data_IF_624724998596
#
_entry.id   IF_624724998596
#
_cell.length_a   1.000
_cell.length_b   1.000
_cell.length_c   1.000
_cell.angle_alpha   90.00
_cell.angle_beta   90.00
_cell.angle_gamma   90.00
#
_symmetry.space_group_name_H-M   'P 1'
#
loop_
_entity.id
_entity.type
_entity.pdbx_description
1 polymer ?
#
# COMPACT_ATOMS: atom_id res chain seq x y z
N UNK A 1 -30.66 50.66 -19.61
CA UNK A 1 -30.74 49.77 -18.20
C UNK A 1 -31.07 48.29 -19.17
N UNK A 2 -30.83 47.45 -18.73
CA UNK A 2 -30.64 46.07 -19.15
C UNK A 2 -29.94 45.19 -17.96
N UNK A 3 -30.48 44.32 -17.25
CA UNK A 3 -29.66 43.55 -16.03
C UNK A 3 -30.44 42.39 -16.88
N UNK A 4 -29.90 41.39 -17.36
CA UNK A 4 -30.15 40.33 -17.00
C UNK A 4 -29.04 38.95 -15.90
N UNK A 5 -29.83 38.24 -15.19
CA UNK A 5 -29.28 37.35 -14.18
C UNK A 5 -28.66 36.09 -14.43
N UNK A 6 -27.39 35.77 -14.00
CA UNK A 6 -26.62 34.51 -14.33
C UNK A 6 -27.51 33.67 -13.37
N UNK A 7 -27.53 32.30 -13.89
CA UNK A 7 -27.89 31.48 -12.65
C UNK A 7 -26.52 30.75 -12.33
N UNK A 8 -26.02 30.66 -11.51
CA UNK A 8 -25.38 29.57 -11.12
C UNK A 8 -26.17 28.26 -10.80
N UNK A 9 -25.88 27.30 -11.66
CA UNK A 9 -25.65 25.60 -11.47
C UNK A 9 -24.87 24.91 -10.04
N UNK A 10 -25.35 24.82 -9.18
CA UNK A 10 -24.99 24.14 -7.93
C UNK A 10 -24.92 22.28 -8.37
N UNK A 11 -23.46 22.22 -8.91
CA UNK A 11 -24.15 20.35 -9.93
C UNK A 11 -23.48 19.63 -7.63
N UNK A 12 -24.44 19.29 -7.16
CA UNK A 12 -24.42 18.06 -5.85
C UNK A 12 -23.80 17.17 -6.59
N UNK A 13 -22.46 16.44 -6.19
CA UNK A 13 -22.18 15.03 -6.21
C UNK A 13 -22.73 14.08 -5.10
N UNK A 14 -23.43 13.44 -5.39
CA UNK A 14 -24.18 12.35 -4.22
C UNK A 14 -23.34 10.83 -4.93
N UNK A 15 -22.45 10.94 -3.47
CA UNK A 15 -21.33 9.74 -3.46
C UNK A 15 -22.34 9.08 -2.68
N UNK A 16 -22.98 7.72 -3.24
CA UNK A 16 -23.85 6.69 -2.62
C UNK A 16 -22.82 5.74 -2.36
N UNK A 17 -22.67 5.58 -0.83
CA UNK A 17 -22.35 4.17 -0.49
C UNK A 17 -22.52 3.51 -0.11
N UNK A 18 -22.67 2.00 -0.33
CA UNK A 18 -23.45 0.30 0.32
C UNK A 18 -23.08 0.39 1.26
N UNK A 19 -23.70 0.05 2.51
CA UNK A 19 -23.62 -0.45 3.98
C UNK A 19 -23.55 -2.01 3.74
N UNK A 20 -22.98 -2.65 4.04
CA UNK A 20 -23.18 -4.23 4.41
C UNK A 20 -23.58 -4.48 5.74
N UNK A 21 -24.50 -4.79 5.94
CA UNK A 21 -24.80 -5.23 7.70
C UNK A 21 -25.00 -6.52 7.11
N UNK A 22 -24.00 -7.56 8.34
CA UNK A 22 -24.42 -8.94 7.97
C UNK A 22 -24.93 -9.34 9.48
N UNK A 23 -25.86 -10.49 9.28
CA UNK A 23 -26.71 -10.92 10.31
C UNK A 23 -25.51 -12.54 10.60
N UNK A 24 -25.49 -12.44 11.97
CA UNK A 24 -25.20 -14.00 12.12
C UNK A 24 -26.69 -15.04 12.46
N UNK A 25 -25.90 -16.16 12.12
CA UNK A 25 -26.89 -16.96 13.32
C UNK A 25 -26.17 -18.23 13.32
N UNK A 26 -27.17 -18.80 14.01
CA UNK A 26 -26.38 -19.87 15.13
C UNK A 26 -26.36 -21.53 14.72
N UNK A 27 -25.72 -22.54 15.31
CA UNK A 27 -25.30 -23.45 15.87
C UNK A 27 -25.87 -24.79 15.53
N UNK A 28 -25.67 -25.85 15.10
CA UNK A 28 -25.94 -26.95 15.49
C UNK A 28 -24.25 -28.23 15.38
N UNK A 29 -24.50 -28.87 17.30
CA UNK A 29 -23.45 -29.69 17.43
C UNK A 29 -23.77 -31.20 17.09
N UNK A 30 -22.36 -31.91 17.10
CA UNK A 30 -22.21 -33.42 17.59
C UNK A 30 -22.79 -34.56 16.75
N UNK A 31 -21.63 -35.43 16.68
CA UNK A 31 -21.07 -36.35 17.64
C UNK A 31 -20.17 -37.37 16.53
N UNK A 32 -19.01 -37.55 17.08
CA UNK A 32 -18.00 -38.37 16.91
C UNK A 32 -18.03 -40.10 15.89
N UNK A 33 -17.27 -40.37 15.79
CA UNK A 33 -16.02 -41.60 15.92
C UNK A 33 -14.88 -42.02 15.58
N UNK A 34 -14.30 -42.72 16.53
CA UNK A 34 -12.59 -42.75 16.48
C UNK A 34 -11.85 -43.92 15.86
N UNK A 35 -11.05 -43.93 16.33
CA UNK A 35 -9.83 -44.83 15.83
C UNK A 35 -8.86 -44.50 14.74
N UNK A 36 -7.76 -44.84 14.00
CA UNK A 36 -6.75 -45.33 14.98
C UNK A 36 -5.23 -45.21 15.26
N UNK A 37 -4.54 -45.33 16.28
CA UNK A 37 -3.00 -44.97 15.86
C UNK A 37 -2.34 -45.17 14.88
N UNK A 38 -1.76 -44.44 14.63
CA UNK A 38 -0.08 -44.40 14.31
C UNK A 38 0.85 -43.57 14.53
N UNK A 39 1.84 -44.17 15.35
CA UNK A 39 3.09 -43.48 15.78
C UNK A 39 4.43 -42.98 14.61
N UNK A 40 3.98 -41.98 13.91
CA UNK A 40 5.83 -41.53 12.99
C UNK A 40 6.41 -40.53 13.84
N UNK A 41 7.42 -41.17 13.89
CA UNK A 41 8.57 -40.47 15.04
C UNK A 41 9.05 -39.08 14.11
N UNK A 42 8.63 -37.99 15.09
CA UNK A 42 9.35 -36.69 14.53
C UNK A 42 11.33 -36.71 14.90
N UNK A 43 11.36 -36.53 13.28
CA UNK A 43 13.20 -36.44 13.05
C UNK A 43 12.83 -35.59 12.82
N UNK A 44 13.69 -34.64 14.03
CA UNK A 44 14.48 -32.78 14.14
C UNK A 44 15.38 -32.55 12.84
N UNK A 45 14.59 -32.01 11.90
CA UNK A 45 15.47 -31.31 11.15
C UNK A 45 15.28 -29.90 11.45
N UNK A 46 16.31 -29.17 11.81
CA UNK A 46 16.51 -27.92 12.12
C UNK A 46 16.73 -27.41 10.72
N UNK A 47 15.30 -26.63 10.21
CA UNK A 47 15.88 -25.53 8.76
C UNK A 47 16.27 -24.32 9.42
N UNK A 48 18.13 -24.58 8.82
CA UNK A 48 18.32 -22.94 9.26
C UNK A 48 18.05 -21.98 8.21
N UNK A 49 17.77 -21.03 8.80
CA UNK A 49 16.92 -19.79 7.85
C UNK A 49 18.46 -19.15 7.11
N UNK A 50 18.36 -19.89 5.90
CA UNK A 50 19.01 -18.67 5.13
C UNK A 50 19.01 -17.22 5.17
N UNK A 51 20.10 -16.25 6.01
CA UNK A 51 19.65 -15.07 5.71
C UNK A 51 19.87 -14.74 4.55
N UNK A 52 19.14 -14.64 3.63
CA UNK A 52 19.18 -13.48 2.03
C UNK A 52 18.68 -12.34 3.06
N UNK A 53 20.28 -11.76 3.26
CA UNK A 53 20.45 -10.45 3.12
C UNK A 53 20.51 -9.39 2.08
N UNK A 54 19.93 -8.68 1.72
CA UNK A 54 20.48 -7.89 0.59
C UNK A 54 22.01 -7.11 0.60
N UNK A 55 23.16 -6.60 0.09
CA UNK A 55 24.29 -6.58 0.32
C UNK A 55 24.19 -4.85 1.26
N UNK A 56 24.74 -5.11 2.61
CA UNK A 56 24.75 -4.60 3.11
C UNK A 56 26.60 -4.20 3.08
N UNK A 57 26.71 -2.92 2.38
CA UNK A 57 27.88 -2.44 1.56
C UNK A 57 28.06 -1.62 0.58
N UNK A 58 27.35 -1.75 0.37
CA UNK A 58 27.75 -0.25 -1.11
C UNK A 58 26.96 0.74 -1.08
N UNK A 59 27.81 2.05 -0.68
CA UNK A 59 26.89 3.05 -0.96
C UNK A 59 26.35 3.25 -2.25
N UNK A 60 25.08 4.32 -1.96
CA UNK A 60 23.85 4.26 -2.96
C UNK A 60 24.90 4.80 -4.59
N UNK A 61 24.59 4.62 -5.52
CA UNK A 61 25.10 5.40 -6.83
C UNK A 61 24.40 6.44 -7.17
N UNK A 62 24.80 7.87 -6.70
CA UNK A 62 24.36 9.30 -6.46
C UNK A 62 24.07 9.29 -8.20
N UNK A 63 25.11 9.24 -8.72
CA UNK A 63 24.87 9.38 -10.55
C UNK A 63 23.71 8.98 -11.35
N UNK A 64 23.50 7.35 -10.91
CA UNK A 64 22.33 6.43 -10.98
C UNK A 64 21.08 6.76 -10.67
N UNK A 65 20.62 7.37 -9.50
CA UNK A 65 20.00 7.80 -9.23
C UNK A 65 19.23 9.14 -9.86
N UNK A 66 20.04 10.14 -9.60
CA UNK A 66 19.66 11.06 -10.09
C UNK A 66 19.36 10.73 -11.40
N UNK A 67 19.72 10.11 -12.12
CA UNK A 67 19.58 9.65 -13.85
C UNK A 67 18.62 9.10 -13.35
N UNK A 68 17.87 7.74 -12.46
CA UNK A 68 16.67 7.48 -12.38
C UNK A 68 15.65 8.13 -12.12
N UNK A 69 15.74 9.34 -11.22
CA UNK A 69 15.14 10.39 -11.02
C UNK A 69 14.31 11.02 -11.80
N UNK A 70 14.98 11.48 -12.58
CA UNK A 70 14.97 12.35 -14.34
C UNK A 70 14.28 11.45 -15.10
N UNK A 71 14.21 10.36 -15.36
CA UNK A 71 13.73 9.10 -16.13
C UNK A 71 12.13 8.67 -15.52
N UNK A 72 11.79 8.37 -14.17
CA UNK A 72 10.64 8.79 -13.30
C UNK A 72 9.68 10.18 -13.36
N UNK A 73 10.74 10.98 -13.56
CA UNK A 73 9.69 12.22 -13.71
C UNK A 73 9.07 12.57 -15.20
N UNK A 74 9.46 12.03 -16.24
CA UNK A 74 8.89 11.61 -17.19
C UNK A 74 9.09 12.88 -18.55
N UNK A 75 9.89 13.66 -18.23
CA UNK A 75 9.94 15.19 -18.72
C UNK A 75 9.02 15.87 -18.46
N UNK A 76 8.78 15.64 -17.38
CA UNK A 76 8.07 17.28 -16.64
C UNK A 76 9.07 18.39 -16.74
N UNK A 77 8.63 19.70 -17.47
CA UNK A 77 8.82 20.57 -17.42
C UNK A 77 8.41 21.85 -16.52
N UNK A 78 7.39 21.41 -15.63
CA UNK A 78 7.11 22.23 -14.16
C UNK A 78 7.65 22.50 -12.94
N UNK A 79 8.91 21.77 -13.01
CA UNK A 79 9.78 21.86 -12.05
C UNK A 79 8.98 21.44 -10.84
N UNK A 80 7.87 20.51 -10.60
CA UNK A 80 7.49 19.58 -9.66
C UNK A 80 8.38 18.51 -9.00
N UNK A 81 8.74 17.83 -10.20
CA UNK A 81 8.76 16.58 -10.48
C UNK A 81 10.26 16.29 -11.24
N UNK A 82 11.40 15.44 -10.89
CA UNK A 82 11.55 15.07 -9.56
C UNK A 82 11.63 16.13 -8.02
N UNK A 83 11.23 15.79 -6.96
CA UNK A 83 11.19 16.31 -6.07
C UNK A 83 12.93 16.95 -5.50
N UNK A 84 13.29 17.99 -5.51
CA UNK A 84 14.13 18.78 -5.77
C UNK A 84 14.32 18.60 -4.07
N UNK A 85 16.09 18.20 -3.72
CA UNK A 85 16.65 18.19 -2.24
C UNK A 85 16.27 17.28 -1.47
N UNK A 86 15.45 16.19 -2.37
CA UNK A 86 15.53 14.81 -1.17
C UNK A 86 16.68 14.36 -1.22
N UNK A 87 16.88 13.42 0.13
CA UNK A 87 17.99 12.87 0.64
C UNK A 87 18.26 11.82 -0.77
N UNK A 88 19.60 11.74 -0.25
CA UNK A 88 20.08 10.28 -1.23
C UNK A 88 19.83 9.27 -0.25
N UNK A 89 19.35 7.88 -0.21
CA UNK A 89 18.95 6.72 0.52
C UNK A 89 19.86 5.63 0.59
N UNK A 90 19.65 5.36 1.92
CA UNK A 90 21.04 4.27 2.36
C UNK A 90 21.27 3.31 1.30
N UNK A 91 21.94 2.29 1.40
CA UNK A 91 22.30 1.48 0.91
C UNK A 91 21.16 0.31 0.75
N UNK A 92 21.06 -0.32 -0.22
CA UNK A 92 19.68 -1.46 -0.44
C UNK A 92 18.55 -0.65 -0.66
N UNK A 93 18.66 0.77 -0.84
CA UNK A 93 17.32 1.30 -1.90
C UNK A 93 16.42 0.43 -2.87
N UNK A 94 15.42 0.60 -2.83
CA UNK A 94 14.29 -0.08 -3.88
C UNK A 94 14.12 0.52 -5.31
N UNK A 95 13.71 1.82 -4.63
CA UNK A 95 13.27 3.03 -5.66
C UNK A 95 14.32 4.10 -5.46
N UNK A 96 14.34 4.86 -6.96
CA UNK A 96 13.72 4.47 -8.25
C UNK A 96 14.44 3.25 -9.30
N UNK A 97 15.03 2.54 -8.66
CA UNK A 97 16.15 1.64 -9.20
C UNK A 97 14.93 0.50 -9.75
N UNK A 98 14.28 -0.08 -9.04
CA UNK A 98 13.17 -1.13 -9.43
C UNK A 98 11.71 -0.35 -8.90
N UNK A 99 10.63 -1.05 -10.29
CA UNK A 99 9.38 -1.13 -9.71
C UNK A 99 8.81 -1.82 -8.90
N UNK A 100 8.15 -1.34 -7.78
CA UNK A 100 7.70 -2.15 -6.78
C UNK A 100 6.04 -2.66 -7.45
N UNK A 101 5.81 -4.22 -7.66
CA UNK A 101 4.89 -4.63 -8.38
C UNK A 101 3.51 -5.47 -7.23
N UNK A 102 2.54 -5.35 -6.40
CA UNK A 102 1.93 -5.53 -6.10
C UNK A 102 0.73 -6.41 -5.47
N UNK A 103 0.12 -7.31 -5.27
CA UNK A 103 -1.23 -8.01 -4.92
C UNK A 103 -1.66 -6.82 -3.21
N UNK A 104 -2.66 -6.15 -2.81
CA UNK A 104 -3.07 -6.05 -1.86
C UNK A 104 -4.56 -6.59 -1.57
N UNK A 105 -4.80 -6.90 0.04
CA UNK A 105 -6.04 -7.02 0.61
C UNK A 105 -5.47 -8.05 1.98
N UNK A 106 -6.87 -8.88 2.27
CA UNK A 106 -6.50 -9.32 3.62
C UNK A 106 -6.69 -11.14 3.46
N UNK A 107 -5.74 -11.20 4.18
CA UNK A 107 -6.26 -13.54 3.98
C UNK A 107 -7.41 -13.66 4.49
N UNK A 108 -8.45 -13.04 5.72
CA UNK A 108 -9.83 -13.49 5.87
C UNK A 108 -10.47 -13.27 4.88
N UNK A 109 -10.48 -12.05 3.97
CA UNK A 109 -11.53 -11.41 2.96
C UNK A 109 -11.37 -11.55 1.79
N UNK A 110 -11.70 -12.26 1.01
CA UNK A 110 -12.04 -12.52 -0.61
C UNK A 110 -13.09 -11.41 -1.05
N UNK A 111 -13.00 -10.57 -0.51
CA UNK A 111 -13.64 -9.11 -1.40
C UNK A 111 -12.80 -7.66 -0.65
N UNK A 112 -11.95 -7.83 -0.09
CA UNK A 112 -10.87 -7.16 0.53
C UNK A 112 -9.47 -7.20 -0.26
N UNK A 113 -9.01 -7.77 -1.58
CA UNK A 113 -8.08 -7.64 -2.46
C UNK A 113 -7.55 -8.96 -3.31
N UNK A 114 -7.16 -8.71 -4.07
CA UNK A 114 -6.62 -9.91 -4.63
C UNK A 114 -5.48 -11.21 -4.16
N UNK A 115 -4.94 -10.19 -3.08
CA UNK A 115 -4.31 -11.33 -2.02
C UNK A 115 -4.79 -11.97 -1.24
N UNK A 116 -6.74 -11.85 -0.79
CA UNK A 116 -6.89 -12.57 0.04
C UNK A 116 -8.04 -13.33 -0.83
N UNK A 117 -8.37 -13.08 -1.98
CA UNK A 117 -9.35 -13.79 -2.91
C UNK A 117 -9.11 -15.15 -3.50
N UNK A 118 -7.62 -15.11 -3.53
CA UNK A 118 -7.36 -16.44 -4.12
C UNK A 118 -6.60 -17.35 -3.73
N UNK A 119 -6.51 -18.69 -4.01
CA UNK A 119 -5.40 -19.83 -3.09
C UNK A 119 -4.10 -18.94 -3.38
N UNK A 120 -3.30 -19.16 -2.29
CA UNK A 120 -2.00 -18.89 -2.50
C UNK A 120 -1.07 -19.56 -4.07
N UNK A 121 -1.20 -20.34 -4.42
CA UNK A 121 -0.28 -20.34 -5.61
C UNK A 121 -1.01 -19.65 -6.94
N UNK A 122 -2.28 -20.07 -6.66
CA UNK A 122 -3.32 -19.17 -8.03
C UNK A 122 -2.85 -17.58 -7.52
N UNK A 123 -3.09 -17.23 -6.43
CA UNK A 123 -2.81 -15.75 -6.10
C UNK A 123 -1.18 -15.10 -6.72
N UNK A 124 -0.47 -16.05 -6.89
CA UNK A 124 0.94 -15.70 -6.85
C UNK A 124 1.50 -15.74 -8.17
N UNK A 125 0.75 -17.07 -9.12
CA UNK A 125 0.86 -17.38 -10.61
C UNK A 125 0.24 -16.04 -11.24
N UNK A 126 -0.73 -15.12 -10.80
CA UNK A 126 -1.04 -14.23 -10.99
C UNK A 126 -0.62 -13.08 -11.11
N UNK A 127 0.07 -12.66 -9.92
CA UNK A 127 0.64 -11.41 -9.13
C UNK A 127 2.60 -11.55 -10.57
N UNK A 128 2.87 -12.75 -10.88
CA UNK A 128 3.70 -13.05 -11.63
C UNK A 128 3.58 -12.74 -13.17
N UNK A 129 2.24 -12.65 -13.37
CA UNK A 129 1.67 -12.33 -14.51
C UNK A 129 1.58 -10.79 -15.17
N UNK A 130 1.65 -9.91 -14.27
CA UNK A 130 1.25 -8.83 -13.76
C UNK A 130 2.52 -8.34 -13.84
N UNK A 131 3.52 -8.57 -12.87
CA UNK A 131 4.88 -8.69 -12.86
C UNK A 131 5.78 -9.05 -14.56
N UNK A 132 5.64 -10.20 -15.36
CA UNK A 132 6.06 -10.34 -16.73
C UNK A 132 5.72 -8.77 -17.65
N UNK A 133 4.57 -8.48 -16.93
CA UNK A 133 3.94 -7.55 -17.81
C UNK A 133 4.48 -6.17 -17.84
N UNK A 134 4.85 -5.42 -16.59
CA UNK A 134 5.70 -4.50 -16.19
C UNK A 134 7.46 -4.94 -16.71
N UNK A 135 7.90 -5.93 -16.80
CA UNK A 135 9.45 -6.19 -16.96
C UNK A 135 9.12 -6.09 -18.66
N UNK A 136 7.97 -6.37 -19.36
CA UNK A 136 7.71 -6.24 -20.87
C UNK A 136 8.34 -4.84 -21.39
N UNK A 137 7.06 -3.92 -20.53
CA UNK A 137 7.28 -2.81 -21.25
C UNK A 137 8.54 -1.66 -21.05
N UNK A 138 8.80 -1.78 -19.59
CA UNK A 138 10.20 -1.31 -19.30
C UNK A 138 11.04 -2.19 -18.22
N UNK A 139 11.80 -2.92 -19.70
CA UNK A 139 13.12 -3.66 -19.63
C UNK A 139 14.20 -2.79 -18.81
N UNK A 140 14.47 -1.65 -18.90
CA UNK A 140 15.47 -0.81 -18.09
C UNK A 140 15.39 -0.90 -16.57
N UNK A 141 13.97 -0.93 -15.86
CA UNK A 141 13.52 -1.13 -14.66
C UNK A 141 13.28 -1.85 -14.26
N UNK A 142 13.96 -3.32 -13.81
CA UNK A 142 13.30 -4.06 -12.90
C UNK A 142 11.93 -4.30 -11.90
N UNK A 143 11.41 -5.13 -12.10
CA UNK A 143 10.40 -5.37 -10.75
C UNK A 143 10.99 -5.99 -9.58
N UNK A 144 10.21 -5.16 -8.54
CA UNK A 144 10.27 -5.76 -7.35
C UNK A 144 8.43 -6.07 -6.64
N UNK A 145 8.66 -7.83 -6.87
CA UNK A 145 7.29 -8.33 -6.75
C UNK A 145 7.04 -8.37 -5.36
N UNK A 146 5.90 -7.82 -4.66
CA UNK A 146 5.37 -7.48 -3.65
C UNK A 146 4.04 -8.03 -2.62
N UNK A 147 3.48 -8.64 -1.33
CA UNK A 147 2.34 -8.60 -1.22
C UNK A 147 1.92 -7.32 -0.06
N UNK A 148 0.88 -6.82 -0.24
CA UNK A 148 0.65 -5.73 0.33
C UNK A 148 -0.93 -6.28 1.38
N UNK A 149 -0.07 -6.48 2.60
CA UNK A 149 -1.89 -7.06 3.55
C UNK A 149 -2.23 -6.02 4.36
N UNK A 150 -3.29 -5.91 4.88
CA UNK A 150 -4.08 -5.22 5.95
C UNK A 150 -3.91 -5.88 6.98
N UNK A 151 -3.11 -5.52 7.58
CA UNK A 151 -2.62 -6.02 9.37
C UNK A 151 -3.24 -5.59 10.65
N UNK A 152 -4.05 -3.91 10.57
CA UNK A 152 -4.88 -3.67 11.17
C UNK A 152 -5.97 -3.44 9.81
N UNK A 153 -7.35 -3.36 9.83
CA UNK A 153 -8.49 -3.34 8.87
C UNK A 153 -9.27 -2.52 10.28
N UNK A 154 -9.73 -1.34 9.78
CA UNK A 154 -11.06 -0.26 10.39
C UNK A 154 -12.53 -1.07 9.77
N UNK A 155 -12.71 -1.60 10.66
CA UNK A 155 -14.00 -2.28 11.47
C UNK A 155 -15.44 -1.40 10.89
N UNK A 156 -16.73 -2.29 10.75
CA UNK A 156 -18.08 -1.60 10.55
C UNK A 156 -18.65 -1.65 12.25
N UNK A 157 -17.88 -2.64 13.56
CA UNK A 157 -18.58 -2.82 14.51
C UNK A 157 -17.42 -2.53 15.09
N UNK A 158 -17.84 -1.93 16.89
CA UNK A 158 -17.27 -1.65 17.58
C UNK A 158 -16.44 -2.90 17.81
N UNK A 159 -14.85 -2.59 18.42
CA UNK A 159 -13.87 -3.64 19.32
C UNK A 159 -14.56 -3.73 20.34
N UNK A 160 -13.68 -4.84 21.49
CA UNK A 160 -14.06 -4.71 23.09
C UNK A 160 -13.67 -3.11 23.46
N UNK A 161 -12.46 -2.34 23.01
CA UNK A 161 -12.06 -0.74 23.12
C UNK A 161 -13.15 0.67 22.52
N UNK A 162 -13.89 0.03 21.59
CA UNK A 162 -14.47 0.74 21.22
C UNK A 162 -14.03 1.71 20.12
N UNK A 163 -12.65 1.12 19.65
CA UNK A 163 -12.34 2.02 18.32
C UNK A 163 -12.44 1.28 17.39
N UNK A 164 -12.98 0.53 16.59
CA UNK A 164 -14.12 0.00 15.57
C UNK A 164 -12.37 -0.59 14.47
N UNK A 165 -11.50 -1.09 14.93
CA UNK A 165 -10.25 -2.05 14.35
C UNK A 165 -10.41 -3.45 14.74
N UNK A 166 -9.93 -3.97 13.39
CA UNK A 166 -9.74 -5.51 13.53
C UNK A 166 -8.28 -5.31 13.81
N UNK A 167 -7.33 -6.15 14.34
CA UNK A 167 -6.00 -6.63 14.05
C UNK A 167 -6.11 -8.17 14.13
N UNK A 168 -5.22 -8.00 12.77
CA UNK A 168 -4.94 -9.41 12.05
C UNK A 168 -4.23 -10.27 13.42
N UNK A 169 -4.00 -11.56 13.96
CA UNK A 169 -3.60 -12.19 14.71
C UNK A 169 -2.44 -12.73 14.05
N UNK A 170 -1.12 -13.20 15.38
CA UNK A 170 0.44 -13.26 14.85
C UNK A 170 0.56 -14.28 13.55
N UNK A 171 -0.79 -15.59 13.81
CA UNK A 171 -0.80 -16.56 12.72
C UNK A 171 -0.96 -16.16 11.68
N UNK A 172 -1.85 -14.80 11.39
CA UNK A 172 -1.87 -14.75 10.03
C UNK A 172 -0.88 -13.93 9.07
N UNK A 173 -0.40 -13.04 9.80
CA UNK A 173 0.59 -11.97 9.26
C UNK A 173 2.14 -13.53 8.90
N UNK A 174 1.66 -14.33 10.11
CA UNK A 174 2.93 -15.19 9.66
C UNK A 174 2.74 -15.91 8.65
N UNK A 175 1.30 -16.40 7.80
CA UNK A 175 0.91 -17.31 7.22
C UNK A 175 1.37 -16.30 5.67
N UNK A 176 1.40 -15.11 5.88
CA UNK A 176 1.40 -13.75 4.64
C UNK A 176 3.36 -14.14 4.72
N UNK A 177 3.91 -14.24 5.45
CA UNK A 177 5.32 -14.29 5.31
C UNK A 177 5.62 -15.96 4.69
N UNK A 178 4.76 -17.04 5.22
CA UNK A 178 5.02 -18.61 4.41
C UNK A 178 4.82 -17.89 3.04
N UNK A 179 3.62 -17.22 2.45
CA UNK A 179 3.47 -17.03 1.36
C UNK A 179 4.21 -16.58 0.60
N UNK A 180 4.84 -14.95 1.24
CA UNK A 180 6.16 -14.68 0.50
C UNK A 180 7.43 -15.63 0.63
N UNK A 181 7.55 -16.19 1.52
CA UNK A 181 8.86 -17.56 0.87
C UNK A 181 8.43 -17.99 -0.31
N UNK A 182 7.47 -18.15 -0.58
CA UNK A 182 7.40 -19.44 -1.74
C UNK A 182 8.34 -18.71 -2.99
N UNK A 183 8.74 -17.78 -3.13
CA UNK A 183 8.97 -16.75 -3.93
C UNK A 183 10.19 -16.66 -3.75
N UNK A 184 11.62 -16.07 -4.87
CA UNK A 184 12.58 -15.46 -4.08
C UNK A 184 12.53 -13.97 -4.25
N UNK A 185 12.95 -13.34 -3.66
CA UNK A 185 12.72 -11.64 -3.46
C UNK A 185 12.00 -11.31 -3.12
N UNK A 186 10.43 -11.75 -2.63
CA UNK A 186 9.80 -10.96 -2.46
C UNK A 186 9.39 -9.99 -1.30
N UNK A 187 9.22 -9.19 -1.31
CA UNK A 187 8.46 -8.19 -0.06
C UNK A 187 7.54 -8.00 -0.10
N UNK A 188 7.33 -7.55 1.45
CA UNK A 188 6.14 -7.34 2.36
C UNK A 188 5.82 -6.35 2.57
N UNK A 189 4.58 -5.36 2.65
CA UNK A 189 3.89 -4.46 3.15
C UNK A 189 2.83 -4.35 4.20
N UNK A 190 2.67 -4.04 5.26
CA UNK A 190 1.68 -4.03 6.34
C UNK A 190 1.34 -2.91 6.06
N UNK A 191 0.13 -3.07 6.28
CA UNK A 191 -1.03 -1.93 5.75
C UNK A 191 -1.81 -1.60 7.20
N UNK A 192 -1.89 -0.04 7.62
CA UNK A 192 -2.65 0.30 8.71
C UNK A 192 -3.84 1.42 8.40
N UNK A 193 -4.87 0.53 9.20
CA UNK A 193 -6.51 1.63 9.17
C UNK A 193 -6.81 1.53 10.08
N UNK A 194 -6.56 2.65 10.90
CA UNK A 194 -6.59 2.98 12.10
C UNK A 194 -7.91 3.08 12.97
N UNK A 195 -9.12 3.58 11.96
CA UNK A 195 -10.38 4.25 12.48
C UNK A 195 -10.12 4.94 13.61
N UNK A 196 -11.01 5.03 14.60
CA UNK A 196 -11.05 5.67 15.89
C UNK A 196 -9.64 5.72 17.03
N UNK A 197 -8.62 4.79 16.31
CA UNK A 197 -7.50 4.65 17.00
C UNK A 197 -6.75 5.53 16.40
N UNK A 198 -4.80 5.80 16.75
CA UNK A 198 -4.20 6.48 16.46
C UNK A 198 -2.83 5.64 15.71
N UNK A 199 -2.30 6.33 14.64
CA UNK A 199 -1.32 5.57 14.08
C UNK A 199 -0.42 5.51 15.59
N UNK A 200 -0.19 5.89 16.38
CA UNK A 200 0.67 6.33 17.68
C UNK A 200 0.40 4.82 18.54
N UNK A 201 -0.53 4.51 18.43
CA UNK A 201 -1.16 3.37 19.32
C UNK A 201 -1.02 2.11 18.73
N UNK A 202 -1.12 1.79 16.82
CA UNK A 202 -1.66 0.63 16.15
C UNK A 202 0.29 0.62 15.69
N UNK A 203 0.97 1.64 15.01
CA UNK A 203 2.06 1.10 14.57
C UNK A 203 3.06 0.62 15.64
N UNK A 204 3.61 0.53 16.69
CA UNK A 204 4.28 -0.03 17.33
C UNK A 204 4.26 -1.31 17.82
N UNK A 205 2.47 -1.89 17.67
CA UNK A 205 2.71 -3.42 17.91
C UNK A 205 2.84 -4.21 16.63
N UNK A 206 3.18 -3.46 15.32
CA UNK A 206 4.05 -4.22 14.29
C UNK A 206 5.25 -4.43 14.13
N UNK A 207 6.05 -3.34 15.33
CA UNK A 207 7.53 -3.70 15.31
C UNK A 207 8.37 -4.81 15.17
N UNK A 208 7.94 -5.53 15.62
CA UNK A 208 8.83 -7.43 15.72
C UNK A 208 8.95 -7.46 13.99
N UNK A 209 7.39 -7.20 13.18
CA UNK A 209 7.32 -6.89 11.73
C UNK A 209 8.59 -6.15 11.16
N UNK A 210 8.39 -5.03 10.78
CA UNK A 210 8.98 -4.03 10.46
C UNK A 210 10.69 -3.96 10.59
N UNK A 211 11.30 -4.81 11.66
CA UNK A 211 12.48 -5.27 12.13
C UNK A 211 13.18 -6.13 11.02
N UNK A 212 12.29 -7.06 10.35
CA UNK A 212 12.78 -7.78 9.00
C UNK A 212 13.38 -6.92 7.84
N UNK A 213 14.07 -6.79 7.43
CA UNK A 213 14.62 -6.21 5.82
C UNK A 213 13.85 -6.04 4.53
N UNK A 214 13.64 -7.11 4.28
CA UNK A 214 12.16 -7.11 3.62
C UNK A 214 10.83 -6.42 3.89
N UNK A 215 10.49 -5.82 4.97
CA UNK A 215 9.28 -5.64 5.39
C UNK A 215 8.90 -4.27 5.78
N UNK A 216 8.16 -3.21 4.69
CA UNK A 216 7.58 -2.15 4.81
C UNK A 216 6.24 -1.90 4.84
N UNK A 217 5.64 -0.67 5.04
CA UNK A 217 4.44 -0.29 5.51
C UNK A 217 3.92 0.94 4.69
N UNK A 218 2.30 0.45 4.74
CA UNK A 218 1.21 1.20 4.38
C UNK A 218 0.66 1.74 5.31
N UNK A 219 -0.18 3.03 5.21
CA UNK A 219 -1.41 3.49 6.03
C UNK A 219 -2.15 4.48 4.74
N UNK A 220 -3.65 4.28 5.30
CA UNK A 220 -4.87 4.40 4.42
C UNK A 220 -5.81 5.38 5.41
N UNK A 221 -4.81 6.71 5.14
CA UNK A 221 -5.81 8.31 5.72
C UNK A 221 -6.86 8.38 5.55
N UNK A 222 -7.84 7.57 4.69
CA UNK A 222 -9.09 7.60 4.72
C UNK A 222 -10.15 7.11 5.72
N UNK A 223 -9.00 6.27 6.67
CA UNK A 223 -9.53 5.26 7.50
C UNK A 223 -8.88 6.14 8.77
N UNK A 224 -8.69 7.49 9.05
CA UNK A 224 -7.96 8.30 10.13
C UNK A 224 -9.30 9.09 10.67
N UNK A 225 -10.27 8.41 11.50
CA UNK A 225 -11.40 8.59 11.71
C UNK A 225 -11.50 9.73 13.09
N UNK A 226 -10.15 10.90 12.95
CA UNK A 226 -10.49 12.19 13.83
C UNK A 226 -11.83 12.58 14.72
N UNK A 227 -12.83 12.63 13.85
CA UNK A 227 -13.60 13.40 14.51
C UNK A 227 -15.08 12.03 15.21
N UNK A 228 -14.45 11.01 15.70
CA UNK A 228 -15.60 10.02 15.85
C UNK A 228 -16.50 9.06 15.12
N UNK A 229 -16.41 9.90 14.01
CA UNK A 229 -17.32 9.64 12.67
C UNK A 229 -16.82 7.91 12.17
N UNK A 230 -17.80 6.94 12.46
CA UNK A 230 -17.68 5.98 11.81
C UNK A 230 -17.03 5.78 10.55
N UNK A 231 -16.07 4.62 10.37
CA UNK A 231 -15.08 4.20 9.23
C UNK A 231 -16.15 4.35 8.06
N UNK A 232 -15.76 4.34 6.82
CA UNK A 232 -16.91 4.50 5.75
C UNK A 232 -17.75 5.64 5.49
N UNK A 233 -18.46 6.27 6.40
CA UNK A 233 -19.47 7.63 6.50
C UNK A 233 -18.74 8.70 6.09
N UNK A 234 -17.38 8.73 6.28
CA UNK A 234 -16.55 10.09 5.73
C UNK A 234 -15.10 9.39 5.56
N UNK A 235 -14.26 10.29 4.71
CA UNK A 235 -13.02 10.03 4.28
C UNK A 235 -12.23 10.88 5.49
N UNK A 236 -11.37 9.71 6.16
CA UNK A 236 -10.57 10.40 7.25
C UNK A 236 -9.28 11.47 6.70
N UNK A 237 -8.60 11.25 7.59
CA UNK A 237 -7.44 11.75 7.45
C UNK A 237 -5.64 12.08 8.02
N UNK A 238 -5.15 12.30 7.41
CA UNK A 238 -3.50 12.49 8.12
C UNK A 238 -3.22 13.45 8.01
N UNK A 239 -2.78 14.69 9.20
CA UNK A 239 -1.69 15.49 8.91
C UNK A 239 -0.08 15.38 8.56
N UNK A 240 1.02 15.92 7.87
CA UNK A 240 2.21 16.02 7.43
C UNK A 240 2.70 15.66 8.80
N UNK A 241 2.41 15.75 9.97
CA UNK A 241 3.09 15.93 11.49
C UNK A 241 2.76 14.21 12.01
N UNK A 242 1.66 13.14 11.62
CA UNK A 242 1.53 12.07 11.86
C UNK A 242 2.29 11.14 10.37
N UNK A 243 1.96 11.64 9.69
CA UNK A 243 2.91 10.88 8.69
C UNK A 243 4.88 11.12 8.92
N UNK A 244 5.08 12.00 9.93
CA UNK A 244 6.66 12.69 9.80
C UNK A 244 6.66 11.46 11.10
N UNK A 245 5.82 11.15 12.27
CA UNK A 245 6.21 10.28 13.14
C UNK A 245 5.92 9.31 12.60
N UNK A 246 5.47 8.64 11.45
CA UNK A 246 5.57 7.46 10.90
C UNK A 246 6.84 7.24 10.55
N UNK A 247 7.66 8.17 9.69
CA UNK A 247 8.83 7.77 8.75
C UNK A 247 9.67 8.29 9.65
N UNK A 248 9.70 9.08 10.93
CA UNK A 248 10.68 8.81 12.19
C UNK A 248 10.40 7.97 12.92
N UNK A 249 9.84 7.18 12.91
CA UNK A 249 9.92 5.74 13.89
C UNK A 249 10.08 4.68 12.92
N UNK A 250 10.02 4.72 11.30
CA UNK A 250 10.60 3.51 10.26
C UNK A 250 12.06 3.91 10.21
N UNK A 251 12.66 5.29 10.38
CA UNK A 251 13.95 5.72 10.37
C UNK A 251 14.99 5.44 11.39
N UNK A 252 14.09 5.36 12.91
CA UNK A 252 14.79 4.91 13.71
C UNK A 252 14.89 2.84 13.92
N UNK A 253 13.83 2.61 13.67
CA UNK A 253 13.78 0.98 13.07
C UNK A 253 15.48 0.85 12.25
N UNK A 254 15.37 1.29 11.26
CA UNK A 254 16.39 1.68 10.04
C UNK A 254 17.89 1.34 10.20
N UNK A 255 18.13 2.41 11.19
CA UNK A 255 19.29 2.83 12.04
C UNK A 255 19.72 1.76 13.20
N UNK A 256 18.76 1.68 13.87
CA UNK A 256 19.03 0.81 15.44
C UNK A 256 19.04 -0.75 14.84
N UNK A 257 18.67 -1.24 13.57
CA UNK A 257 18.37 -2.43 13.50
C UNK A 257 19.63 -2.49 12.38
N UNK A 258 20.27 -1.96 11.39
CA UNK A 258 21.15 -1.50 10.34
C UNK A 258 20.31 -2.50 9.47
N UNK A 259 19.12 -1.85 9.05
CA UNK A 259 18.42 -2.37 7.88
C UNK A 259 18.84 -1.63 6.68
N UNK A 260 18.03 -1.87 5.16
CA UNK A 260 17.71 -1.36 4.25
C UNK A 260 16.67 -0.33 4.53
N UNK A 261 16.56 0.85 3.66
CA UNK A 261 15.35 1.96 3.73
C UNK A 261 14.26 1.35 3.51
N UNK A 262 12.86 1.73 4.10
CA UNK A 262 11.63 1.40 4.26
C UNK A 262 11.07 2.03 3.00
N UNK A 263 10.49 1.20 2.29
CA UNK A 263 9.55 2.09 1.40
C UNK A 263 7.57 2.29 3.11
N UNK A 264 7.53 3.45 2.43
CA UNK A 264 6.28 4.00 3.16
C UNK A 264 5.30 4.79 2.25
N UNK A 265 3.88 3.92 1.79
CA UNK A 265 3.26 3.88 1.00
C UNK A 265 2.05 4.74 2.64
N UNK A 266 1.36 5.86 1.19
CA UNK A 266 0.58 6.70 1.93
C UNK A 266 -0.01 7.25 0.82
N UNK A 267 -1.55 6.01 1.34
CA UNK A 267 -2.30 5.98 0.13
C UNK A 267 -3.61 7.37 0.12
N UNK A 268 -3.55 7.86 -1.26
CA UNK A 268 -4.52 9.19 -1.29
C UNK A 268 -5.27 8.96 -2.54
N UNK A 269 -6.54 9.83 -2.22
CA UNK A 269 -7.83 9.63 -3.82
C UNK A 269 -8.12 11.16 -3.60
N UNK A 270 -8.18 11.92 -2.68
CA UNK A 270 -8.29 13.54 -2.57
C UNK A 270 -7.41 13.91 -1.30
N UNK A 271 -7.49 15.65 -1.95
CA UNK A 271 -6.78 16.18 -1.14
C UNK A 271 -7.22 16.08 0.43
N UNK A 272 -7.97 16.11 0.83
CA UNK A 272 -8.35 16.39 1.94
C UNK A 272 -7.68 15.17 3.16
N UNK A 273 -7.38 14.16 2.34
CA UNK A 273 -6.42 12.68 2.82
C UNK A 273 -5.30 13.10 3.73
N UNK A 274 -4.46 13.72 2.93
CA UNK A 274 -3.39 14.11 3.46
C UNK A 274 -3.41 15.91 3.68
N UNK A 275 -3.39 16.71 4.94
CA UNK A 275 -3.07 18.17 5.07
C UNK A 275 -1.43 18.19 5.40
N UNK A 276 -1.52 19.64 4.85
CA UNK A 276 0.25 20.06 4.99
C UNK A 276 0.82 19.22 4.34
N UNK A 277 0.77 18.53 3.11
CA UNK A 277 1.85 17.36 2.81
C UNK A 277 3.23 18.05 2.48
N UNK A 278 3.45 19.73 2.16
CA UNK A 278 4.66 20.43 1.93
C UNK A 278 5.93 20.42 3.56
N UNK A 279 5.01 19.66 4.21
CA UNK A 279 5.72 19.47 6.03
C UNK A 279 6.27 18.26 6.07
N UNK A 280 6.18 16.93 5.46
CA UNK A 280 6.74 15.64 4.95
C UNK A 280 7.81 16.16 4.81
N UNK A 281 8.65 15.50 5.39
CA UNK A 281 9.98 14.96 5.77
C UNK A 281 10.43 14.04 5.08
N UNK A 282 11.54 14.57 4.30
CA UNK A 282 12.53 12.96 3.64
C UNK A 282 13.43 12.51 4.65
N UNK A 283 13.28 11.34 4.23
CA UNK A 283 14.93 10.67 5.37
C UNK A 283 15.63 9.51 4.11
N UNK A 284 16.77 9.69 4.84
CA UNK A 284 17.54 8.21 3.60
C UNK A 284 16.97 7.10 4.12
N UNK A 285 16.46 7.27 5.26
CA UNK A 285 16.39 5.71 5.95
C UNK A 285 14.72 5.23 4.91
N UNK A 286 13.76 6.38 4.43
CA UNK A 286 12.98 6.02 4.22
C UNK A 286 12.29 6.55 2.78
N UNK A 287 11.59 5.73 1.92
CA UNK A 287 11.17 6.12 0.75
C UNK A 287 9.69 6.11 0.56
N UNK A 288 9.28 7.32 0.67
CA UNK A 288 7.69 7.27 0.53
C UNK A 288 7.26 7.90 -0.19
N UNK A 289 5.92 7.08 -0.76
CA UNK A 289 5.40 6.90 -1.87
C UNK A 289 4.16 7.21 -1.92
N UNK A 290 3.45 8.61 -2.16
CA UNK A 290 2.16 8.88 -2.13
C UNK A 290 1.71 8.36 -3.75
N UNK A 291 0.28 7.50 -3.00
CA UNK A 291 -0.75 6.12 -3.94
C UNK A 291 -1.46 6.78 -4.11
N UNK A 292 -2.02 7.00 -5.75
CA UNK A 292 -3.30 6.75 -6.18
C UNK A 292 -3.98 5.59 -5.70
N UNK A 293 -5.09 6.12 -5.17
CA UNK A 293 -5.92 5.13 -4.54
C UNK A 293 -7.23 4.51 -5.27
N UNK A 294 -7.62 6.05 -5.64
CA UNK A 294 -8.79 6.04 -6.18
C UNK A 294 -9.23 4.70 -7.56
N UNK A 295 -10.28 4.29 -7.16
CA UNK A 295 -11.00 3.48 -8.18
C UNK A 295 -11.90 4.54 -9.02
N UNK A 296 -12.13 3.87 -10.41
CA UNK A 296 -13.01 4.59 -11.54
C UNK A 296 -12.78 4.22 -12.74
N UNK A 297 -13.46 4.74 -13.97
CA UNK A 297 -12.92 4.45 -15.24
C UNK A 297 -11.83 5.59 -15.19
N UNK A 298 -11.07 5.04 -16.13
CA UNK A 298 -9.68 5.71 -16.67
C UNK A 298 -9.73 7.43 -16.41
N UNK A 299 -10.51 8.24 -17.11
CA UNK A 299 -10.56 9.51 -17.21
C UNK A 299 -10.29 9.70 -15.84
N UNK A 300 -11.29 9.24 -14.55
CA UNK A 300 -11.32 9.62 -13.40
C UNK A 300 -10.19 9.65 -12.73
N UNK A 301 -9.57 8.38 -13.07
CA UNK A 301 -8.02 8.35 -12.22
C UNK A 301 -7.14 9.19 -12.85
N UNK A 302 -6.90 9.53 -13.85
CA UNK A 302 -6.26 10.04 -14.40
C UNK A 302 -6.46 11.33 -14.22
N UNK A 303 -7.63 12.01 -14.07
CA UNK A 303 -8.28 13.26 -12.82
C UNK A 303 -7.62 13.29 -11.66
N UNK A 304 -7.97 12.15 -11.02
CA UNK A 304 -7.47 12.30 -9.30
C UNK A 304 -5.84 12.56 -9.12
N UNK A 305 -5.11 11.21 -10.11
CA UNK A 305 -3.85 11.47 -9.83
C UNK A 305 -3.42 12.72 -10.44
N UNK A 306 -3.89 13.87 -11.36
CA UNK A 306 -3.58 15.18 -11.63
C UNK A 306 -3.61 15.94 -10.76
N UNK A 307 -5.13 16.16 -9.83
CA UNK A 307 -4.93 16.95 -8.68
C UNK A 307 -4.15 16.05 -7.62
N UNK A 308 -4.33 15.35 -7.10
CA UNK A 308 -3.44 15.20 -5.99
C UNK A 308 -2.33 14.13 -5.99
N UNK A 309 -2.03 13.60 -7.18
CA UNK A 309 -0.78 13.09 -6.84
C UNK A 309 0.47 14.48 -7.76
N UNK A 310 0.20 14.50 -9.07
CA UNK A 310 1.49 15.37 -9.24
C UNK A 310 1.05 16.91 -8.94
N UNK A 311 -0.28 17.55 -8.60
CA UNK A 311 0.16 18.62 -7.93
C UNK A 311 0.63 18.82 -6.61
N UNK A 312 0.80 17.94 -5.76
CA UNK A 312 0.92 17.80 -4.55
C UNK A 312 2.17 16.83 -4.65
N UNK A 313 3.71 17.43 -4.76
CA UNK A 313 4.76 16.23 -4.73
C UNK A 313 5.42 15.55 -3.27
N UNK A 314 5.88 14.35 -3.30
CA UNK A 314 6.26 14.23 -1.98
C UNK A 314 7.88 13.73 -2.19
N UNK A 315 7.74 12.37 -3.19
CA UNK A 315 8.88 11.79 -3.05
C UNK A 315 8.51 10.71 -4.37
N UNK A 316 8.22 9.63 -4.33
CA UNK A 316 7.57 8.88 -5.54
C UNK A 316 5.94 8.92 -5.20
N UNK A 317 5.86 8.47 -6.66
CA UNK A 317 4.18 8.33 -6.84
C UNK A 317 3.98 6.50 -6.78
N UNK A 318 2.68 6.21 -6.64
CA UNK A 318 2.32 4.84 -6.72
C UNK A 318 1.12 5.28 -7.34
N UNK A 319 0.57 4.08 -7.65
CA UNK A 319 -1.08 4.14 -8.65
C UNK A 319 -1.82 2.73 -8.29
N UNK A 320 -2.83 2.52 -7.63
CA UNK A 320 -3.41 1.20 -7.65
C UNK A 320 -4.79 0.71 -9.12
N UNK A 321 -4.76 -0.16 -9.32
CA UNK A 321 -6.02 -0.60 -10.14
C UNK A 321 -6.61 -1.42 -9.57
N UNK A 322 -7.82 -1.32 -9.81
CA UNK A 322 -9.11 -2.25 -9.28
C UNK A 322 -9.92 -3.47 -9.67
N UNK A 323 -9.10 -4.36 -10.39
CA UNK A 323 -9.79 -5.63 -11.29
C UNK A 323 -11.26 -5.22 -11.24
N UNK A 324 -12.12 -5.06 -10.45
CA UNK A 324 -13.78 -5.44 -10.77
C UNK A 324 -13.87 -3.97 -10.41
N UNK A 325 -13.63 -2.77 -9.70
CA UNK A 325 -14.44 -1.58 -9.39
C UNK A 325 -14.03 -0.41 -10.52
N UNK A 326 -12.87 -0.66 -11.06
CA UNK A 326 -12.32 0.08 -12.28
C UNK A 326 -13.28 0.18 -13.33
N UNK A 327 -13.93 -1.53 -13.28
CA UNK A 327 -15.17 -1.55 -14.99
C UNK A 327 -16.45 -1.21 -14.60
N UNK A 328 -16.83 -0.64 -13.41
CA UNK A 328 -18.01 -0.61 -13.16
C UNK A 328 -18.30 0.87 -13.93
N UNK A 329 -18.03 1.53 -14.55
CA UNK A 329 -18.39 2.76 -15.51
C UNK A 329 -17.54 2.42 -17.19
N UNK A 330 -18.52 2.92 -17.88
CA UNK A 330 -17.65 3.69 -19.07
C UNK A 330 -16.06 3.91 -19.19
N UNK A 331 -15.62 3.72 -19.81
CA UNK A 331 -15.62 2.59 -20.96
C UNK A 331 -15.34 0.74 -20.63
N UNK A 332 -15.45 0.52 -19.51
CA UNK A 332 -15.60 -0.83 -19.13
C UNK A 332 -13.88 -1.20 -19.16
N UNK A 333 -12.94 -0.62 -18.59
CA UNK A 333 -11.21 -1.32 -19.30
C UNK A 333 -10.55 -0.92 -17.49
N UNK A 334 -10.02 -1.30 -17.88
CA UNK A 334 -8.24 -1.32 -16.67
C UNK A 334 -7.77 0.11 -17.35
N UNK A 335 -6.90 0.80 -16.54
CA UNK A 335 -5.85 1.14 -17.30
C UNK A 335 -4.22 0.56 -17.39
N UNK A 336 -4.17 0.23 -18.41
CA UNK A 336 -2.99 -0.70 -18.75
C UNK A 336 -1.60 -0.23 -18.50
N UNK A 337 -0.10 -0.84 -17.91
CA UNK A 337 0.47 -0.51 -17.89
C UNK A 337 1.36 0.49 -18.88
N UNK A 338 1.08 0.60 -20.15
CA UNK A 338 1.28 1.46 -21.67
C UNK A 338 0.88 2.47 -21.00
N UNK A 339 -0.94 2.84 -20.09
CA UNK A 339 -0.95 4.01 -20.03
C UNK A 339 -0.50 4.54 -19.03
N UNK A 340 -0.30 3.67 -17.61
CA UNK A 340 0.59 4.46 -16.65
C UNK A 340 2.59 4.79 -16.74
N UNK A 341 2.57 4.01 -18.14
CA UNK A 341 3.72 5.07 -18.49
C UNK A 341 3.77 5.79 -19.01
N UNK A 342 2.83 6.99 -19.25
CA UNK A 342 2.30 8.44 -19.88
C UNK A 342 1.93 9.27 -18.84
N UNK A 343 1.93 8.61 -17.61
CA UNK A 343 2.09 9.73 -16.69
C UNK A 343 3.18 10.38 -15.92
N UNK A 344 2.78 11.74 -15.58
CA UNK A 344 3.99 12.10 -15.01
C UNK A 344 4.11 12.33 -13.58
N UNK A 345 4.99 12.17 -12.25
CA UNK A 345 6.14 11.25 -12.68
C UNK A 345 5.29 9.91 -13.63
N UNK A 346 6.03 8.97 -13.81
CA UNK A 346 5.76 7.49 -13.97
C UNK A 346 5.99 6.84 -12.63
N UNK A 347 5.07 5.99 -12.05
CA UNK A 347 4.78 5.51 -10.90
C UNK A 347 5.93 4.30 -11.07
N UNK A 348 6.37 4.60 -9.70
CA UNK A 348 7.70 3.61 -9.15
C UNK A 348 7.09 2.29 -8.67
N UNK A 349 5.91 2.24 -7.74
CA UNK A 349 5.06 1.13 -6.87
C UNK A 349 3.72 1.33 -7.48
N UNK A 350 3.01 -0.04 -7.94
CA UNK A 350 1.81 -0.39 -8.54
C UNK A 350 1.16 -1.64 -7.51
N UNK A 351 0.01 -1.13 -7.70
CA UNK A 351 -0.81 -1.87 -6.51
C UNK A 351 -1.96 -2.64 -7.41
N UNK A 352 -2.58 -3.48 -7.32
CA UNK A 352 -3.55 -4.48 -7.70
C UNK A 352 -4.41 -4.94 -6.58
N UNK A 353 -5.87 -4.60 -6.79
CA UNK A 353 -6.98 -5.06 -5.82
C UNK A 353 -8.08 -5.88 -6.78
#
# INVERSE_FOLDING_TARGET
>A
MKYGKQLNLLLAVTASIAFFTGCADSSSKVKSKSGAKDSIAIANSGVEVEKDSPPTGQPTDTALYNKKLKELANGDTTGKWPVKKQPYPLPGAILPFKRVVTFYGNLYSKRMGALGEYAPKEMLRMLYSEVAKWEKIDPKTPVQPALHYIAVVAAGDPGKDGKYRNRMPDKQIDSLFKIAAMKKDMIVFLDIQVSLSTIREELPRLEKYLKRPNVHLGIDPEFSMKGGVLPGRKIGTYDASEINYVSDYLAKLVRDNKLPPKIFVVHRFTGKMVTNYKNIKLRPEVQVVMHMDGWGEPELKMGTHRHFIYNEPVQFTGFKIFYKNDLKKAPNRLMTPADLMKLKPRPSYIQYQ
#
